data_IF_455364972088
#
_entry.id   IF_455364972088
#
_cell.length_a   1.000
_cell.length_b   1.000
_cell.length_c   1.000
_cell.angle_alpha   90.00
_cell.angle_beta   90.00
_cell.angle_gamma   90.00
#
_symmetry.space_group_name_H-M   'P 1'
#
loop_
_entity.id
_entity.type
_entity.pdbx_description
1 polymer ?
#
# COMPACT_ATOMS: atom_id res chain seq x y z
N UNK A 1 -54.55 27.89 -36.12
CA UNK A 1 -53.68 27.71 -37.14
C UNK A 1 -52.69 29.03 -37.06
N UNK A 2 -51.39 28.78 -35.97
CA UNK A 2 -49.98 29.54 -35.85
C UNK A 2 -48.84 28.85 -35.64
N UNK A 3 -48.26 28.73 -37.23
CA UNK A 3 -47.10 28.32 -37.55
C UNK A 3 -45.68 28.50 -36.05
N UNK A 4 -45.68 27.77 -35.66
CA UNK A 4 -44.16 28.06 -34.99
C UNK A 4 -42.83 28.22 -35.66
N UNK A 5 -41.87 29.09 -35.58
CA UNK A 5 -40.64 28.77 -36.18
C UNK A 5 -39.72 28.09 -35.67
N UNK A 6 -39.29 27.58 -36.85
CA UNK A 6 -38.21 26.55 -36.43
C UNK A 6 -36.75 26.86 -36.24
N UNK A 7 -36.41 27.12 -35.20
CA UNK A 7 -34.56 27.47 -34.89
C UNK A 7 -34.08 26.46 -34.83
N UNK A 8 -32.89 26.84 -35.87
CA UNK A 8 -31.78 26.12 -35.99
C UNK A 8 -30.66 26.30 -35.03
N UNK A 9 -30.83 25.51 -34.44
CA UNK A 9 -29.46 25.97 -33.11
C UNK A 9 -28.15 25.17 -33.86
N UNK A 10 -26.96 26.00 -33.96
CA UNK A 10 -25.68 26.32 -34.41
C UNK A 10 -25.02 25.02 -34.27
N UNK A 11 -24.52 23.59 -34.51
CA UNK A 11 -23.62 22.67 -34.20
C UNK A 11 -22.80 22.96 -33.93
N UNK A 12 -22.27 23.15 -32.72
CA UNK A 12 -20.98 23.50 -31.81
C UNK A 12 -19.55 22.59 -32.95
N UNK A 13 -18.91 23.45 -33.21
CA UNK A 13 -17.76 22.76 -33.75
C UNK A 13 -16.92 21.87 -32.60
N UNK A 14 -16.26 20.65 -33.03
CA UNK A 14 -15.64 20.09 -32.05
C UNK A 14 -13.99 20.37 -31.88
N UNK A 15 -14.11 21.12 -31.05
CA UNK A 15 -13.01 21.75 -30.47
C UNK A 15 -11.83 20.53 -30.28
N UNK A 16 -10.49 20.99 -31.49
CA UNK A 16 -9.46 19.43 -31.23
C UNK A 16 -8.79 19.81 -30.85
N UNK A 17 -9.09 20.20 -29.64
CA UNK A 17 -8.16 20.03 -28.49
C UNK A 17 -6.95 19.23 -28.35
N UNK A 18 -5.22 19.58 -29.31
CA UNK A 18 -4.05 19.62 -28.85
C UNK A 18 -3.78 18.25 -27.76
N UNK A 19 -2.90 17.68 -28.86
CA UNK A 19 -1.96 16.29 -27.36
C UNK A 19 -0.89 16.81 -26.64
N UNK A 20 -1.15 18.04 -26.22
CA UNK A 20 -0.11 18.49 -25.16
C UNK A 20 -1.01 17.54 -23.90
N UNK A 21 -2.08 17.02 -23.87
CA UNK A 21 -3.22 17.11 -22.34
C UNK A 21 -2.38 15.15 -22.24
N UNK A 22 -1.35 14.84 -22.59
CA UNK A 22 -0.64 13.15 -21.63
C UNK A 22 0.01 13.34 -20.67
N UNK A 23 1.35 14.00 -20.55
CA UNK A 23 1.68 14.46 -19.85
C UNK A 23 1.28 15.16 -18.62
N UNK A 24 0.34 15.69 -18.28
CA UNK A 24 -0.74 16.66 -17.92
C UNK A 24 -2.14 16.25 -17.07
N UNK A 25 -2.29 14.81 -17.41
CA UNK A 25 -2.90 13.76 -16.89
C UNK A 25 -2.58 12.73 -16.21
N UNK A 26 -1.37 12.33 -16.65
CA UNK A 26 -0.78 11.57 -16.13
C UNK A 26 -0.07 12.08 -14.66
N UNK A 27 0.52 12.75 -14.53
CA UNK A 27 1.02 14.08 -13.74
C UNK A 27 -0.29 14.60 -12.39
N UNK A 28 -1.33 14.35 -12.56
CA UNK A 28 -2.52 14.12 -11.68
C UNK A 28 -3.08 12.52 -10.75
N UNK A 29 -2.16 11.82 -11.47
CA UNK A 29 -2.46 10.46 -11.20
C UNK A 29 -1.60 10.59 -9.76
N UNK A 30 -2.31 9.81 -8.07
CA UNK A 30 -1.89 9.82 -7.00
C UNK A 30 -0.41 8.88 -7.08
N UNK A 31 -0.54 7.80 -8.19
CA UNK A 31 0.25 6.57 -7.96
C UNK A 31 1.83 7.72 -8.90
N UNK A 32 1.62 8.79 -9.62
CA UNK A 32 3.03 9.49 -10.13
C UNK A 32 3.64 10.13 -9.06
N UNK A 33 3.02 10.84 -8.02
CA UNK A 33 3.87 11.31 -7.01
C UNK A 33 4.76 10.20 -6.07
N UNK A 34 4.13 9.33 -5.75
CA UNK A 34 5.09 8.06 -5.36
C UNK A 34 6.17 7.49 -5.86
N UNK A 35 5.80 7.79 -7.52
CA UNK A 35 7.34 6.97 -8.33
C UNK A 35 7.71 8.05 -8.48
N UNK A 36 7.73 9.16 -8.54
CA UNK A 36 8.44 10.55 -8.81
C UNK A 36 9.85 10.57 -7.51
N UNK A 37 8.65 10.46 -6.67
CA UNK A 37 9.06 10.77 -4.96
C UNK A 37 10.27 9.50 -5.08
N UNK A 38 10.29 8.13 -5.05
CA UNK A 38 10.90 7.03 -5.34
C UNK A 38 12.22 7.27 -6.04
N UNK A 39 11.88 7.95 -7.12
CA UNK A 39 13.19 7.89 -8.30
C UNK A 39 14.05 9.47 -7.68
N UNK A 40 13.30 10.48 -7.26
CA UNK A 40 14.08 11.09 -6.41
C UNK A 40 15.32 11.07 -5.60
N UNK A 41 14.68 10.04 -4.48
CA UNK A 41 15.46 9.94 -3.66
C UNK A 41 16.21 8.91 -4.04
N UNK A 42 16.14 7.86 -4.53
CA UNK A 42 16.53 7.25 -5.61
C UNK A 42 18.21 7.59 -5.95
N UNK A 43 18.01 8.53 -7.20
CA UNK A 43 18.78 9.58 -7.77
C UNK A 43 19.86 10.14 -6.80
N UNK A 44 19.43 10.59 -5.67
CA UNK A 44 19.86 11.74 -4.61
C UNK A 44 20.77 10.51 -3.60
N UNK A 45 20.46 8.83 -3.50
CA UNK A 45 21.29 7.99 -2.42
C UNK A 45 22.42 7.45 -3.50
N UNK A 46 22.03 7.50 -4.67
CA UNK A 46 23.04 6.90 -5.89
C UNK A 46 23.97 7.90 -6.15
N UNK A 47 23.66 9.27 -5.72
CA UNK A 47 25.15 9.97 -6.46
C UNK A 47 25.65 10.36 -5.54
N UNK A 48 25.19 10.88 -4.00
CA UNK A 48 25.69 11.27 -2.67
C UNK A 48 25.60 10.18 -1.56
N UNK A 49 25.72 8.90 -1.57
CA UNK A 49 25.15 8.10 -1.05
C UNK A 49 26.42 7.02 -1.05
N UNK A 50 27.22 7.17 -1.56
CA UNK A 50 29.06 6.40 -1.60
C UNK A 50 28.91 5.42 -2.87
N UNK A 51 29.63 4.22 -2.35
CA UNK A 51 30.18 3.17 -3.17
C UNK A 51 28.91 1.99 -2.43
N UNK A 52 28.52 1.73 -1.00
CA UNK A 52 27.99 1.26 -0.41
C UNK A 52 26.22 1.52 -0.79
N UNK A 53 25.47 2.36 -1.27
CA UNK A 53 24.01 2.32 -1.34
C UNK A 53 23.55 1.81 -2.96
N UNK A 54 24.90 1.62 -3.44
CA UNK A 54 24.54 1.02 -5.04
C UNK A 54 25.41 -0.32 -5.28
N UNK A 55 25.89 -0.76 -3.94
CA UNK A 55 26.70 -2.03 -4.35
C UNK A 55 25.48 -3.28 -3.92
N UNK A 56 26.04 -4.34 -3.90
CA UNK A 56 24.56 -5.60 -3.97
C UNK A 56 24.63 -5.79 -2.32
N UNK A 57 25.44 -5.62 -1.31
CA UNK A 57 25.29 -5.36 0.28
C UNK A 57 24.17 -4.29 0.37
N UNK A 58 24.50 -3.18 -0.35
CA UNK A 58 23.78 -2.00 0.36
C UNK A 58 22.26 -1.52 -0.14
N UNK A 59 22.36 -2.58 -1.97
CA UNK A 59 21.41 -2.42 -2.34
C UNK A 59 20.32 -4.28 -1.63
N UNK A 60 20.89 -4.96 -1.24
CA UNK A 60 20.08 -5.84 -0.42
C UNK A 60 19.24 -5.63 0.80
N UNK A 61 20.29 -4.37 1.18
CA UNK A 61 20.01 -4.19 2.94
C UNK A 61 18.44 -3.15 2.57
N UNK A 62 18.20 -2.11 1.41
CA UNK A 62 17.32 -1.20 1.42
C UNK A 62 15.98 -1.97 0.59
N UNK A 63 16.16 -3.12 -0.13
CA UNK A 63 15.28 -3.96 -0.39
C UNK A 63 14.58 -4.91 0.03
N UNK A 64 15.18 -5.69 1.05
CA UNK A 64 14.91 -6.01 2.48
C UNK A 64 14.07 -5.46 2.99
N UNK A 65 14.15 -4.01 3.77
CA UNK A 65 13.28 -3.28 4.28
C UNK A 65 12.04 -3.09 3.27
N UNK A 66 12.15 -2.79 1.85
CA UNK A 66 11.12 -2.38 1.09
C UNK A 66 10.46 -3.83 1.31
N UNK A 67 10.96 -5.07 1.05
CA UNK A 67 9.68 -5.85 0.34
C UNK A 67 8.95 -6.35 1.65
N UNK A 68 9.51 -6.22 3.11
CA UNK A 68 8.87 -6.23 4.58
C UNK A 68 7.63 -5.72 4.13
N UNK A 69 8.11 -3.66 4.56
CA UNK A 69 6.70 -2.80 3.74
C UNK A 69 5.82 -3.24 2.89
N UNK A 70 6.67 -4.12 1.59
CA UNK A 70 5.43 -3.76 0.29
C UNK A 70 4.18 -5.21 0.43
N UNK A 71 5.15 -6.31 0.99
CA UNK A 71 4.35 -7.34 1.35
C UNK A 71 3.17 -7.30 2.35
N UNK A 72 3.56 -6.18 3.49
CA UNK A 72 2.37 -5.55 4.45
C UNK A 72 1.37 -5.15 3.64
N UNK A 73 1.62 -4.09 2.47
CA UNK A 73 0.81 -3.38 2.16
C UNK A 73 -0.09 -4.15 1.17
N UNK A 74 0.25 -4.87 0.75
CA UNK A 74 -0.60 -5.44 -0.62
C UNK A 74 -2.11 -6.14 0.36
N UNK A 75 -1.99 -6.71 1.30
CA UNK A 75 -3.28 -6.97 2.27
C UNK A 75 -3.52 -5.97 2.91
N UNK A 76 -3.07 -5.22 3.07
CA UNK A 76 -3.67 -3.52 3.98
C UNK A 76 -4.79 -3.02 2.77
N UNK A 77 -4.09 -2.96 1.60
CA UNK A 77 -4.49 -2.05 0.45
C UNK A 77 -5.98 -2.92 -0.40
N UNK A 78 -5.79 -4.53 -0.29
CA UNK A 78 -7.18 -4.91 -0.69
C UNK A 78 -8.48 -5.02 0.20
N UNK A 79 -7.98 -4.64 1.70
CA UNK A 79 -8.67 -4.24 2.94
C UNK A 79 -9.47 -2.41 2.73
N UNK A 80 -8.32 -1.68 2.60
CA UNK A 80 -8.99 -0.52 1.97
C UNK A 80 -9.78 -0.09 0.35
N UNK A 81 -9.25 -1.32 -0.10
CA UNK A 81 -10.29 -1.40 -1.63
C UNK A 81 -11.63 -1.63 -0.95
N UNK A 82 -12.04 -2.90 -0.42
CA UNK A 82 -13.23 -3.17 0.41
C UNK A 82 -13.67 -2.29 1.51
N UNK A 83 -13.33 -0.97 1.16
CA UNK A 83 -14.29 -0.03 2.30
C UNK A 83 -13.57 0.06 3.81
N UNK A 84 -12.71 -1.03 3.94
CA UNK A 84 -12.33 -1.54 5.35
C UNK A 84 -11.01 -0.50 5.80
N UNK A 85 -10.71 -0.38 7.34
CA UNK A 85 -9.26 0.90 7.40
C UNK A 85 -9.34 -0.34 9.00
N UNK A 86 -7.93 -1.24 8.63
CA UNK A 86 -7.07 -1.98 9.65
C UNK A 86 -6.18 -1.51 10.53
N UNK A 87 -6.11 -0.99 11.49
CA UNK A 87 -5.26 -0.23 12.52
C UNK A 87 -4.09 -1.25 13.40
N UNK A 88 -4.98 -2.94 13.94
CA UNK A 88 -3.98 -3.79 14.31
C UNK A 88 -2.70 -4.07 13.71
N UNK A 89 -2.69 -3.84 12.62
CA UNK A 89 -1.45 -4.04 11.81
C UNK A 89 -0.13 -3.77 12.86
N UNK A 90 -0.67 -2.55 13.01
CA UNK A 90 0.49 -1.62 13.95
C UNK A 90 0.95 -2.01 15.16
N UNK A 91 -0.22 -3.15 15.97
CA UNK A 91 0.37 -3.72 17.08
C UNK A 91 0.63 -5.33 16.49
N UNK A 92 0.36 -5.94 15.31
CA UNK A 92 0.26 -7.38 15.24
C UNK A 92 2.15 -7.06 14.11
N UNK A 93 2.22 -6.75 13.66
CA UNK A 93 3.44 -6.42 13.12
C UNK A 93 4.77 -6.86 14.23
N UNK A 94 4.93 -5.96 15.43
CA UNK A 94 5.83 -6.01 16.38
C UNK A 94 5.32 -7.30 17.40
N UNK A 95 4.44 -7.66 17.79
CA UNK A 95 3.89 -8.95 18.22
C UNK A 95 4.42 -10.47 17.67
N UNK A 96 4.14 -10.41 16.06
CA UNK A 96 4.89 -11.36 15.53
C UNK A 96 6.10 -11.75 15.65
N UNK A 97 6.90 -10.21 15.46
CA UNK A 97 8.29 -10.05 15.48
C UNK A 97 8.87 -10.47 16.42
N UNK A 98 7.87 -10.18 17.64
CA UNK A 98 8.81 -10.24 18.78
C UNK A 98 8.47 -11.93 19.31
N UNK A 99 7.59 -12.50 18.95
CA UNK A 99 7.35 -14.28 19.14
C UNK A 99 8.42 -15.04 18.52
N UNK A 100 8.51 -14.26 17.29
CA UNK A 100 9.90 -15.11 16.66
C UNK A 100 11.02 -15.08 17.38
N UNK A 101 11.65 -13.98 18.02
CA UNK A 101 12.13 -13.74 18.35
C UNK A 101 12.51 -14.35 19.75
N UNK A 102 11.42 -14.51 20.34
CA UNK A 102 11.54 -15.37 21.89
C UNK A 102 11.46 -16.61 21.50
N UNK A 103 11.12 -16.89 20.58
CA UNK A 103 11.13 -18.78 20.37
C UNK A 103 12.39 -18.76 19.84
N UNK A 104 12.94 -18.22 18.75
CA UNK A 104 14.36 -18.34 18.25
C UNK A 104 15.82 -17.61 19.00
N UNK A 105 15.58 -16.51 19.89
CA UNK A 105 16.69 -15.64 20.45
C UNK A 105 16.43 -16.35 21.60
N UNK A 106 15.50 -16.29 22.74
CA UNK A 106 15.52 -16.75 24.05
C UNK A 106 15.45 -18.55 24.27
N UNK A 107 14.57 -18.78 23.59
CA UNK A 107 14.41 -20.42 23.39
C UNK A 107 15.08 -21.37 22.82
N UNK A 108 15.93 -20.74 22.06
CA UNK A 108 16.81 -21.14 21.12
C UNK A 108 16.06 -22.36 19.86
N UNK A 109 14.81 -22.31 20.19
CA UNK A 109 14.34 -23.07 18.94
C UNK A 109 14.31 -22.90 17.33
N UNK A 110 14.47 -23.94 16.19
CA UNK A 110 14.54 -23.81 14.65
C UNK A 110 13.78 -22.84 14.47
N UNK A 111 14.11 -22.16 13.43
CA UNK A 111 13.61 -20.74 12.77
C UNK A 111 12.28 -21.22 12.30
N UNK A 112 11.53 -22.50 11.58
CA UNK A 112 10.64 -22.57 11.50
C UNK A 112 9.48 -22.95 12.61
N UNK A 113 9.66 -23.57 13.56
CA UNK A 113 8.82 -22.82 14.64
C UNK A 113 8.55 -21.70 15.04
N UNK A 114 9.50 -20.76 14.94
CA UNK A 114 9.15 -18.77 14.99
C UNK A 114 8.73 -18.78 14.04
N UNK A 115 8.76 -18.54 12.75
CA UNK A 115 7.88 -18.68 11.59
C UNK A 115 6.56 -18.98 12.08
N UNK A 116 6.60 -20.09 12.33
CA UNK A 116 5.10 -21.07 12.48
C UNK A 116 4.41 -20.46 13.42
N UNK A 117 4.94 -20.25 14.58
CA UNK A 117 4.18 -19.24 15.83
C UNK A 117 4.05 -17.60 15.45
N UNK A 118 4.81 -17.00 14.76
CA UNK A 118 4.87 -15.76 14.27
C UNK A 118 3.46 -16.09 13.36
N UNK A 119 3.24 -16.38 12.28
CA UNK A 119 2.59 -16.76 11.72
C UNK A 119 0.95 -16.93 11.94
N UNK A 120 1.19 -18.13 13.20
CA UNK A 120 0.12 -18.18 13.65
C UNK A 120 -0.87 -17.30 14.38
N UNK A 121 0.19 -16.63 15.37
CA UNK A 121 -0.51 -15.83 16.14
C UNK A 121 -0.87 -14.33 15.43
N UNK A 122 -0.39 -13.84 13.89
CA UNK A 122 -1.27 -12.77 13.32
C UNK A 122 -2.28 -13.80 12.50
N UNK A 123 -2.26 -14.84 11.78
CA UNK A 123 -3.53 -15.59 11.96
C UNK A 123 -4.79 -15.22 12.59
N UNK A 124 -4.51 -15.82 14.01
CA UNK A 124 -5.74 -15.79 15.14
C UNK A 124 -5.80 -14.29 15.53
N UNK A 125 -5.31 -13.56 15.48
CA UNK A 125 -5.95 -12.08 15.35
C UNK A 125 -6.69 -11.35 13.91
N UNK A 126 -5.68 -11.63 13.21
CA UNK A 126 -6.96 -11.18 11.92
C UNK A 126 -7.85 -12.45 11.62
N UNK A 127 -8.11 -13.61 11.99
CA UNK A 127 -9.44 -14.68 12.27
C UNK A 127 -10.25 -13.88 12.98
N UNK A 128 -10.06 -13.79 14.95
CA UNK A 128 -10.82 -12.67 15.57
C UNK A 128 -11.40 -11.31 14.74
N UNK A 129 -10.35 -10.46 14.50
CA UNK A 129 -10.82 -9.09 13.84
C UNK A 129 -12.06 -9.32 12.55
N UNK A 130 -11.89 -10.50 11.50
CA UNK A 130 -12.74 -10.51 10.16
C UNK A 130 -13.97 -11.14 10.87
N UNK A 131 -13.85 -12.18 11.91
CA UNK A 131 -15.03 -12.52 12.36
C UNK A 131 -15.97 -11.22 13.20
N UNK A 132 -15.47 -10.86 13.36
CA UNK A 132 -15.71 -9.27 14.81
C UNK A 132 -16.52 -8.13 13.30
N UNK A 133 -15.89 -7.91 12.61
CA UNK A 133 -15.87 -7.22 11.13
C UNK A 133 -17.06 -7.70 10.61
N UNK A 134 -17.80 -8.71 10.09
CA UNK A 134 -18.37 -9.66 9.43
C UNK A 134 -19.81 -9.69 10.01
N UNK A 135 -19.53 -9.74 11.82
CA UNK A 135 -20.30 -10.57 12.05
C UNK A 135 -20.90 -9.31 13.17
N UNK A 136 -20.56 -8.03 13.25
CA UNK A 136 -21.09 -7.08 14.61
C UNK A 136 -21.08 -5.43 12.79
N UNK A 137 -22.47 -4.45 13.50
CA UNK A 137 -22.28 -3.64 12.99
C UNK A 137 -21.57 -2.36 13.62
N UNK A 138 -19.94 -3.27 13.98
CA UNK A 138 -19.23 -2.08 14.48
C UNK A 138 -17.86 -2.13 13.36
N UNK A 139 -17.60 -0.34 13.01
CA UNK A 139 -16.82 0.06 12.21
C UNK A 139 -15.13 -0.89 12.57
N UNK A 140 -14.65 -1.31 10.99
CA UNK A 140 -13.38 -1.84 11.75
C UNK A 140 -12.39 -0.82 12.14
N UNK A 141 -12.16 0.25 12.16
CA UNK A 141 -11.39 1.37 12.90
C UNK A 141 -11.43 0.92 14.43
N UNK A 142 -12.59 0.66 14.91
CA UNK A 142 -13.06 0.54 16.29
C UNK A 142 -12.60 -1.05 16.98
N UNK A 143 -12.85 -2.12 15.81
CA UNK A 143 -12.26 -3.21 16.06
C UNK A 143 -11.13 -3.64 16.30
N UNK A 144 -10.57 -2.78 15.29
CA UNK A 144 -8.89 -3.10 15.21
C UNK A 144 -8.17 -2.20 15.88
N UNK A 145 -8.35 -1.59 16.60
CA UNK A 145 -7.31 -0.54 18.01
C UNK A 145 -6.66 -1.12 18.92
#
# INVERSE_FOLDING_TARGET
MTAHPVTSTPTPMANRGRSGLALGRLARRPETGSFLGMVAVFLFFAIFGGSGFLSAAGTASWLSIASEIGIIALPIGLLMIAGELDISVGAVIPAASLTAAIICGYYGLPDWLGITAALGLGLAIGLINGVFVTRTTIPSLIITI
#
